data_IF_147638771878
#
_entry.id   IF_147638771878
#
_cell.length_a   1.000
_cell.length_b   1.000
_cell.length_c   1.000
_cell.angle_alpha   90.00
_cell.angle_beta   90.00
_cell.angle_gamma   90.00
#
_symmetry.space_group_name_H-M   'P 1'
#
loop_
_entity.id
_entity.type
_entity.pdbx_description
1 polymer ?
#
# COMPACT_ATOMS: atom_id res chain seq x y z
N UNK A 1 9.36 -8.87 -16.46
CA UNK A 1 10.67 -7.66 -16.84
C UNK A 1 11.09 -6.34 -15.69
N UNK A 2 11.87 -5.52 -16.22
CA UNK A 2 12.18 -4.12 -15.42
C UNK A 2 12.98 -3.75 -14.37
N UNK A 3 13.66 -5.18 -13.52
CA UNK A 3 14.53 -4.84 -12.47
C UNK A 3 15.72 -4.28 -12.90
N UNK A 4 16.12 -3.62 -11.69
CA UNK A 4 17.47 -3.60 -11.61
C UNK A 4 18.58 -4.33 -12.49
N UNK A 5 18.49 -5.38 -11.75
CA UNK A 5 19.77 -6.60 -12.07
C UNK A 5 19.22 -6.82 -13.58
N UNK A 6 18.04 -7.16 -14.04
CA UNK A 6 17.90 -7.03 -15.55
C UNK A 6 19.08 -6.29 -16.60
N UNK A 7 19.61 -5.24 -15.73
CA UNK A 7 20.33 -4.16 -16.88
C UNK A 7 22.01 -4.51 -16.61
N UNK A 8 22.10 -5.43 -16.08
CA UNK A 8 24.13 -5.80 -15.75
C UNK A 8 24.04 -7.33 -16.26
N UNK A 9 22.83 -8.20 -16.24
CA UNK A 9 22.88 -9.59 -16.66
C UNK A 9 22.86 -10.03 -18.17
N UNK A 10 24.00 -10.26 -18.64
CA UNK A 10 23.93 -10.90 -19.91
C UNK A 10 22.79 -11.68 -20.76
N UNK A 11 22.66 -11.13 -21.56
CA UNK A 11 21.74 -11.84 -22.08
C UNK A 11 20.20 -11.67 -21.86
N UNK A 12 19.95 -10.68 -21.39
CA UNK A 12 18.15 -10.02 -20.54
C UNK A 12 18.26 -8.69 -21.49
N UNK A 13 16.85 -8.43 -21.44
CA UNK A 13 16.17 -7.00 -22.30
C UNK A 13 15.78 -6.71 -21.18
N UNK A 14 16.64 -5.20 -20.40
CA UNK A 14 15.67 -4.42 -19.59
C UNK A 14 14.68 -3.99 -20.12
N UNK A 15 13.55 -3.93 -20.10
CA UNK A 15 12.37 -3.17 -20.84
C UNK A 15 11.13 -3.52 -19.60
N UNK A 16 9.99 -2.83 -19.64
CA UNK A 16 8.94 -2.70 -19.17
C UNK A 16 7.74 -3.55 -19.56
N UNK A 17 8.41 -4.47 -20.42
CA UNK A 17 7.29 -5.38 -21.22
C UNK A 17 6.29 -6.56 -20.18
N UNK A 18 5.11 -6.27 -19.99
CA UNK A 18 4.07 -7.17 -19.00
C UNK A 18 4.01 -8.79 -19.63
N UNK A 19 5.17 -9.26 -19.70
CA UNK A 19 6.04 -10.50 -20.13
C UNK A 19 6.80 -11.41 -19.03
N UNK A 20 7.01 -12.31 -18.90
CA UNK A 20 7.79 -12.98 -18.44
C UNK A 20 8.92 -13.70 -19.09
N UNK A 21 9.97 -14.53 -18.84
CA UNK A 21 11.17 -14.09 -19.46
C UNK A 21 11.26 -14.67 -21.16
N UNK A 22 10.55 -16.41 -20.63
CA UNK A 22 10.02 -17.00 -22.04
C UNK A 22 9.34 -16.67 -22.49
N UNK A 23 8.57 -14.84 -22.60
CA UNK A 23 7.78 -14.02 -23.72
C UNK A 23 6.50 -14.53 -22.83
N UNK A 24 5.61 -15.24 -22.23
CA UNK A 24 4.22 -15.44 -21.67
C UNK A 24 3.92 -13.99 -21.34
N UNK A 25 2.22 -13.45 -21.62
CA UNK A 25 2.08 -12.59 -21.14
C UNK A 25 1.60 -12.70 -19.53
N UNK A 26 1.85 -11.43 -18.80
CA UNK A 26 1.44 -11.91 -17.01
C UNK A 26 0.74 -10.50 -17.06
N UNK A 27 -0.44 -10.85 -16.09
CA UNK A 27 -0.62 -9.38 -15.55
C UNK A 27 -1.10 -9.09 -13.85
N UNK A 28 0.31 -8.66 -13.78
CA UNK A 28 0.46 -8.05 -12.09
C UNK A 28 -0.92 -8.20 -11.37
N UNK A 29 -1.25 -8.58 -10.67
CA UNK A 29 -2.32 -8.57 -9.58
C UNK A 29 -1.68 -7.59 -8.62
N UNK A 30 -2.39 -6.42 -8.69
CA UNK A 30 -2.22 -5.20 -7.88
C UNK A 30 -2.64 -4.88 -6.45
N UNK A 31 -3.44 -5.95 -5.72
CA UNK A 31 -3.57 -6.14 -4.15
C UNK A 31 -3.61 -7.77 -3.89
N UNK A 32 -3.38 -7.83 -2.92
CA UNK A 32 -3.75 -8.96 -2.05
C UNK A 32 -4.58 -9.40 -1.54
N UNK A 33 -5.50 -8.37 -1.59
CA UNK A 33 -7.44 -8.55 -1.46
C UNK A 33 -8.15 -9.14 -2.33
N UNK A 34 -7.28 -9.20 -3.97
CA UNK A 34 -8.14 -10.03 -5.05
C UNK A 34 -7.95 -11.44 -5.10
N UNK A 35 -7.23 -11.81 -3.90
CA UNK A 35 -7.44 -13.77 -3.58
C UNK A 35 -7.28 -13.69 -2.12
N UNK A 36 -6.52 -14.24 -1.67
CA UNK A 36 -6.81 -15.58 -0.65
C UNK A 36 -5.90 -14.35 0.38
N UNK A 37 -5.99 -13.82 1.33
CA UNK A 37 -5.47 -12.60 2.41
C UNK A 37 -5.92 -12.32 4.05
N UNK A 38 -4.88 -12.46 4.50
CA UNK A 38 -5.11 -11.90 6.38
C UNK A 38 -5.19 -10.13 6.21
N UNK A 39 -6.10 -10.06 7.28
CA UNK A 39 -5.69 -8.44 7.73
C UNK A 39 -4.63 -8.35 8.25
N UNK A 40 -3.91 -7.77 8.86
CA UNK A 40 -2.75 -7.43 9.36
C UNK A 40 -3.19 -6.02 10.23
N UNK A 41 -2.45 -5.60 11.07
CA UNK A 41 -2.49 -4.04 11.40
C UNK A 41 -0.95 -3.14 11.32
N UNK A 42 -1.03 -2.35 10.51
CA UNK A 42 0.51 -1.79 10.79
C UNK A 42 0.41 -0.42 10.88
N UNK A 43 1.76 0.44 11.00
CA UNK A 43 1.84 1.37 11.76
C UNK A 43 2.73 2.19 10.56
N UNK A 44 2.12 4.05 10.83
CA UNK A 44 2.46 4.64 10.12
C UNK A 44 2.65 5.69 10.71
N UNK A 45 4.31 6.51 10.49
CA UNK A 45 4.73 7.46 10.89
C UNK A 45 3.91 8.98 10.69
N UNK A 46 3.30 9.35 11.22
CA UNK A 46 3.04 10.79 10.74
C UNK A 46 3.94 11.70 11.27
N UNK A 47 3.78 13.06 10.87
CA UNK A 47 4.43 14.52 11.32
C UNK A 47 3.92 15.57 11.21
N UNK A 48 3.33 16.26 12.21
CA UNK A 48 3.10 17.79 11.93
C UNK A 48 3.67 18.76 13.07
N UNK A 49 3.25 19.87 13.10
CA UNK A 49 4.21 21.39 13.78
C UNK A 49 3.89 20.65 15.25
N UNK A 50 3.29 19.90 15.72
CA UNK A 50 3.36 19.24 17.53
C UNK A 50 4.77 18.32 17.75
N UNK A 51 4.53 17.52 16.56
CA UNK A 51 5.53 16.68 16.36
C UNK A 51 5.92 15.27 15.63
N UNK A 52 6.24 14.34 16.27
CA UNK A 52 5.76 12.93 15.29
C UNK A 52 4.71 11.85 16.08
N UNK A 53 4.66 11.30 15.32
CA UNK A 53 3.43 10.54 15.79
C UNK A 53 3.33 8.96 14.96
N UNK A 54 2.59 8.17 15.54
CA UNK A 54 2.34 7.03 14.66
C UNK A 54 0.85 6.72 14.83
N UNK A 55 0.07 6.66 13.56
CA UNK A 55 -1.30 5.57 13.48
C UNK A 55 -1.00 4.26 12.90
N UNK A 56 -2.63 3.56 12.93
CA UNK A 56 -2.53 2.51 12.58
C UNK A 56 -3.58 2.42 11.89
N UNK A 57 -3.42 1.28 10.86
CA UNK A 57 -4.49 0.88 9.82
C UNK A 57 -4.25 -0.60 9.27
N UNK A 58 -5.44 -1.02 8.94
CA UNK A 58 -5.70 -2.21 8.55
C UNK A 58 -4.48 -2.48 6.93
N UNK A 59 -3.90 -3.84 6.93
CA UNK A 59 -3.25 -3.81 5.25
C UNK A 59 -3.43 -5.65 4.99
N UNK A 60 -3.46 -6.18 4.18
CA UNK A 60 -4.44 -7.18 3.33
C UNK A 60 -2.87 -7.91 3.42
N UNK A 61 -2.50 -8.68 3.60
CA UNK A 61 -1.22 -9.88 3.40
C UNK A 61 -1.41 -10.94 3.36
N UNK A 62 -0.58 -11.68 2.77
CA UNK A 62 0.14 -12.73 2.38
C UNK A 62 1.01 -13.58 3.13
N UNK A 63 0.72 -14.84 3.80
CA UNK A 63 2.41 -15.50 4.20
C UNK A 63 2.69 -16.21 3.22
N UNK A 64 4.14 -15.94 2.96
CA UNK A 64 5.17 -16.92 1.80
C UNK A 64 6.00 -17.26 2.26
N UNK A 65 6.18 -18.72 2.73
CA UNK A 65 8.15 -19.46 2.98
C UNK A 65 8.95 -18.99 2.13
N UNK A 66 9.74 -18.19 2.57
CA UNK A 66 11.16 -18.12 2.22
C UNK A 66 12.05 -19.49 1.64
N UNK A 67 13.15 -19.35 0.71
CA UNK A 67 13.85 -20.64 0.40
C UNK A 67 14.62 -21.01 1.98
N UNK A 68 14.88 -20.34 2.79
CA UNK A 68 15.63 -21.04 4.04
C UNK A 68 14.08 -21.69 5.12
N UNK A 69 13.11 -21.58 4.67
CA UNK A 69 12.24 -22.26 5.38
C UNK A 69 11.59 -20.96 6.16
N UNK A 70 12.10 -20.11 6.34
CA UNK A 70 11.44 -19.02 7.08
C UNK A 70 9.65 -18.58 6.42
N UNK A 71 9.00 -18.21 7.38
CA UNK A 71 7.60 -17.78 6.71
C UNK A 71 7.45 -16.01 7.14
N UNK A 72 7.09 -15.36 5.85
CA UNK A 72 7.13 -13.78 6.40
C UNK A 72 5.60 -13.45 5.89
N UNK A 73 5.58 -12.42 6.48
CA UNK A 73 4.67 -11.52 5.93
C UNK A 73 4.96 -10.43 4.30
N UNK A 74 4.01 -10.32 3.66
CA UNK A 74 4.06 -9.53 2.51
C UNK A 74 2.48 -8.68 1.60
N UNK A 75 2.71 -7.80 1.71
CA UNK A 75 1.98 -7.09 1.37
C UNK A 75 2.44 -6.14 -0.21
N UNK A 76 1.32 -6.19 -1.12
CA UNK A 76 1.76 -4.57 -2.35
C UNK A 76 2.31 -3.74 -1.86
N UNK A 77 2.87 -2.78 -2.49
CA UNK A 77 2.97 -1.29 -2.20
C UNK A 77 1.55 -0.51 -2.87
N UNK A 78 1.07 -1.06 -3.25
CA UNK A 78 -0.22 -0.67 -3.89
C UNK A 78 -1.41 -0.36 -2.10
N UNK A 79 -1.39 -1.97 -1.65
CA UNK A 79 -2.04 -1.90 0.03
C UNK A 79 -1.41 -0.82 0.50
N UNK A 80 -0.14 -1.06 0.87
CA UNK A 80 0.68 -0.05 1.47
C UNK A 80 0.23 1.69 1.57
N UNK A 81 -0.08 1.76 0.47
CA UNK A 81 -0.38 3.29 -0.36
C UNK A 81 -1.77 3.41 0.18
N UNK A 82 -2.86 2.55 -0.14
CA UNK A 82 -4.09 2.62 0.10
C UNK A 82 -4.54 2.85 1.50
N UNK A 83 -3.30 1.81 2.10
CA UNK A 83 -3.53 1.72 3.74
C UNK A 83 -3.43 3.13 4.62
N UNK A 84 -1.94 3.59 3.99
CA UNK A 84 -1.53 4.90 4.00
C UNK A 84 -2.48 6.14 4.07
N UNK A 85 -2.79 6.54 3.00
CA UNK A 85 -4.03 7.52 2.66
C UNK A 85 -5.66 7.23 3.27
N UNK A 86 -5.30 6.18 4.13
CA UNK A 86 -6.89 5.95 5.18
C UNK A 86 -7.74 5.62 3.48
N UNK A 87 -7.78 5.05 2.26
CA UNK A 87 -8.74 4.48 1.92
C UNK A 87 -9.43 3.46 2.45
N UNK A 88 -10.82 3.23 2.80
CA UNK A 88 -11.77 2.44 2.76
C UNK A 88 -11.28 1.48 2.20
N UNK A 89 -11.52 0.07 2.74
CA UNK A 89 -11.42 -1.08 1.71
C UNK A 89 -11.99 -2.27 2.53
N UNK A 90 -12.07 -2.73 3.80
CA UNK A 90 -12.33 -3.76 4.78
C UNK A 90 -13.10 -3.80 5.80
N UNK A 91 -13.95 -2.80 5.54
CA UNK A 91 -14.83 -1.89 6.54
C UNK A 91 -14.24 -2.50 8.14
N UNK A 92 -13.32 -2.14 8.20
CA UNK A 92 -12.10 -2.62 9.28
C UNK A 92 -12.14 -1.08 10.55
N UNK A 93 -12.44 -0.85 11.91
CA UNK A 93 -12.83 0.20 12.66
C UNK A 93 -11.40 0.89 12.55
N UNK A 94 -9.93 0.90 11.92
CA UNK A 94 -9.05 1.46 11.85
C UNK A 94 -9.21 1.98 10.57
N UNK A 95 -10.07 1.86 9.24
CA UNK A 95 -10.18 2.68 8.68
C UNK A 95 -11.52 4.33 8.32
N UNK A 96 -11.07 4.86 7.97
CA UNK A 96 -11.71 6.30 7.95
C UNK A 96 -13.65 5.94 7.50
N UNK A 97 -14.17 6.59 8.34
CA UNK A 97 -15.19 6.57 8.27
C UNK A 97 -16.20 7.18 7.34
N UNK A 98 -15.26 8.00 6.50
CA UNK A 98 -15.48 8.91 5.28
C UNK A 98 -14.91 10.39 4.72
N UNK A 99 -15.18 10.89 3.92
CA UNK A 99 -14.19 12.30 3.73
C UNK A 99 -14.85 13.29 5.03
N UNK A 100 -15.78 13.10 5.70
CA UNK A 100 -16.23 13.82 7.03
C UNK A 100 -14.92 13.36 8.18
N UNK A 101 -14.49 12.30 8.26
CA UNK A 101 -13.98 11.70 9.33
C UNK A 101 -12.44 12.82 9.84
N UNK A 102 -12.85 13.91 10.71
CA UNK A 102 -11.51 14.25 11.11
C UNK A 102 -10.33 13.75 11.71
N UNK A 103 -10.73 13.01 12.05
CA UNK A 103 -9.90 11.97 13.12
C UNK A 103 -8.79 11.26 12.50
N UNK A 104 -9.25 10.92 11.31
CA UNK A 104 -8.33 9.88 10.32
C UNK A 104 -7.82 10.69 9.52
N UNK A 105 -6.10 10.27 9.66
CA UNK A 105 -4.88 10.90 8.61
C UNK A 105 -5.50 11.08 7.70
N UNK A 106 -5.15 11.76 6.97
CA UNK A 106 -5.00 12.04 4.70
C UNK A 106 -6.73 11.95 4.43
N UNK A 107 -7.70 12.80 5.17
CA UNK A 107 -8.76 12.42 4.96
C UNK A 107 -9.16 14.00 4.51
N UNK A 108 -10.17 14.40 3.29
CA UNK A 108 -10.66 15.75 3.23
C UNK A 108 -10.88 16.82 4.74
N UNK A 109 -11.76 16.10 5.29
CA UNK A 109 -11.83 16.66 6.66
C UNK A 109 -10.30 17.10 7.68
N UNK A 110 -9.70 16.21 7.89
CA UNK A 110 -8.43 16.11 8.39
C UNK A 110 -7.84 16.91 8.06
N UNK A 111 -7.27 17.34 6.75
CA UNK A 111 -6.39 18.46 5.57
C UNK A 111 -7.25 20.02 5.71
N UNK A 112 -8.37 19.69 5.79
CA UNK A 112 -8.74 21.34 5.91
C UNK A 112 -8.68 21.86 7.45
N UNK A 113 -8.34 21.19 8.38
CA UNK A 113 -8.24 21.40 9.51
C UNK A 113 -6.68 22.28 9.60
N UNK A 114 -5.49 21.63 8.79
CA UNK A 114 -4.53 21.62 8.21
C UNK A 114 -4.25 23.00 7.63
N UNK A 115 -4.58 22.98 6.41
CA UNK A 115 -4.50 23.70 5.05
C UNK A 115 -5.49 24.87 5.47
N UNK A 116 -6.42 24.93 5.78
CA UNK A 116 -7.46 26.05 5.53
C UNK A 116 -8.36 25.60 4.56
N UNK A 117 -8.13 24.79 3.81
CA UNK A 117 -8.92 24.63 2.60
C UNK A 117 -10.23 23.37 3.06
N UNK A 118 -11.21 24.84 2.12
CA UNK A 118 -12.50 23.10 2.42
C UNK A 118 -12.50 21.94 1.84
N UNK A 119 -12.94 21.00 2.75
CA UNK A 119 -13.10 19.60 2.35
C UNK A 119 -14.05 19.75 1.84
N UNK A 120 -14.95 20.64 1.02
CA UNK A 120 -15.97 20.19 -0.19
C UNK A 120 -15.37 20.75 -1.59
N UNK A 121 -14.40 21.24 -1.18
CA UNK A 121 -13.58 21.60 -2.99
C UNK A 121 -12.11 20.87 -3.07
N UNK A 122 -11.98 19.45 -2.33
CA UNK A 122 -10.69 18.54 -2.20
C UNK A 122 -11.04 17.11 -2.89
#
# INVERSE_FOLDING_TARGET
NGTMGQRWEEGKKWNLKLETEDGSKINPTLSMAEGGYELETIQFPYFDSDGDGIFNRPIPTRQVTLANGDKVRIATIFDLMASQYGVRRFDHKLESKGYDDAESKYTPAWQEAISGVKQSVV
#
